data_IF_713946563729
#
_entry.id   IF_713946563729
#
_cell.length_a   1.000
_cell.length_b   1.000
_cell.length_c   1.000
_cell.angle_alpha   90.00
_cell.angle_beta   90.00
_cell.angle_gamma   90.00
#
_symmetry.space_group_name_H-M   'P 1'
#
loop_
_entity.id
_entity.type
_entity.pdbx_description
1 polymer ?
#
# COMPACT_ATOMS: atom_id res chain seq x y z
N UNK A 1 10.64 15.85 -5.82
CA UNK A 1 10.18 14.49 -6.01
C UNK A 1 8.94 14.39 -6.39
N UNK A 2 9.01 13.69 -8.04
CA UNK A 2 7.58 13.49 -8.75
C UNK A 2 6.61 12.80 -7.84
N UNK A 3 5.65 13.54 -8.73
CA UNK A 3 4.36 13.00 -8.23
C UNK A 3 3.92 11.19 -8.05
N UNK A 4 5.14 11.21 -9.56
CA UNK A 4 5.14 9.15 -9.03
C UNK A 4 5.99 8.66 -8.03
N UNK A 5 6.53 8.80 -7.45
CA UNK A 5 7.50 8.25 -6.25
C UNK A 5 6.39 8.40 -4.83
N UNK A 6 6.14 10.02 -4.70
CA UNK A 6 5.02 9.84 -3.58
C UNK A 6 3.90 8.89 -3.59
N UNK A 7 3.32 8.89 -4.80
CA UNK A 7 1.95 7.57 -4.80
C UNK A 7 2.43 6.41 -4.50
N UNK A 8 3.66 6.05 -5.61
CA UNK A 8 3.98 4.53 -5.05
C UNK A 8 4.81 4.07 -4.07
N UNK A 9 4.93 4.70 -3.14
CA UNK A 9 6.21 5.07 -2.04
C UNK A 9 4.41 5.06 -1.04
N UNK A 10 3.47 5.65 -1.13
CA UNK A 10 2.28 5.61 -0.30
C UNK A 10 1.30 4.14 -0.01
N UNK A 11 1.65 3.82 -1.82
CA UNK A 11 0.69 2.13 -1.84
C UNK A 11 1.63 1.02 -1.40
N UNK A 12 2.72 1.15 -1.33
CA UNK A 12 4.09 0.23 -0.74
C UNK A 12 3.50 0.69 1.02
N UNK A 13 3.89 1.72 1.55
CA UNK A 13 3.14 1.49 3.22
C UNK A 13 1.81 0.82 3.59
N UNK A 14 0.74 1.60 2.33
CA UNK A 14 -0.99 0.52 2.44
C UNK A 14 -0.25 -0.59 2.74
N UNK A 15 0.64 -1.44 1.38
CA UNK A 15 0.35 -2.77 1.47
C UNK A 15 1.38 -3.56 2.47
N UNK A 16 2.28 -2.75 3.14
CA UNK A 16 3.29 -2.91 4.06
C UNK A 16 1.90 -3.43 5.27
N UNK A 17 1.42 -2.59 5.67
CA UNK A 17 0.69 -1.93 6.68
C UNK A 17 -0.73 -3.63 6.85
N UNK A 18 -0.60 -3.68 5.38
CA UNK A 18 -1.90 -4.74 5.05
C UNK A 18 -1.31 -6.26 5.58
N UNK A 19 -0.14 -6.24 4.82
CA UNK A 19 0.58 -7.61 5.02
C UNK A 19 1.28 -8.20 6.27
N UNK A 20 1.61 -6.79 7.01
CA UNK A 20 1.81 -7.29 8.51
C UNK A 20 0.58 -7.66 9.49
N UNK A 21 -0.50 -6.53 9.30
CA UNK A 21 -1.63 -7.42 10.33
C UNK A 21 -2.17 -8.56 10.01
N UNK A 22 -2.38 -8.56 8.65
CA UNK A 22 -2.96 -9.78 8.18
C UNK A 22 -1.74 -11.55 8.98
N UNK A 23 -0.65 -11.01 8.92
CA UNK A 23 0.58 -11.96 9.65
C UNK A 23 0.45 -11.98 11.27
N UNK A 24 -0.01 -10.64 11.67
CA UNK A 24 -0.15 -10.79 13.46
C UNK A 24 -1.33 -12.12 13.33
N UNK A 25 -2.62 -11.94 12.45
CA UNK A 25 -3.83 -12.69 12.64
C UNK A 25 -3.51 -13.98 12.59
N UNK A 26 -3.03 -14.19 11.52
CA UNK A 26 -2.29 -15.70 11.06
C UNK A 26 -2.06 -16.13 11.98
N UNK A 27 -0.20 -15.47 12.67
CA UNK A 27 0.12 -15.54 13.33
C UNK A 27 -0.54 -16.07 15.51
N UNK A 28 -1.63 -15.42 15.55
CA UNK A 28 -2.65 -15.93 16.16
C UNK A 28 -3.68 -17.07 16.26
N UNK A 29 -3.51 -17.60 15.11
CA UNK A 29 -4.04 -19.00 14.59
C UNK A 29 -5.47 -18.55 14.33
N UNK A 30 -5.88 -17.02 14.37
CA UNK A 30 -7.30 -16.36 14.22
C UNK A 30 -7.69 -16.75 12.61
N UNK A 31 -7.13 -17.61 11.57
CA UNK A 31 -7.13 -17.88 10.66
C UNK A 31 -8.41 -17.57 9.68
N UNK A 32 -8.62 -16.47 9.24
CA UNK A 32 -9.96 -16.34 8.29
C UNK A 32 -9.81 -15.99 6.76
N UNK A 33 -10.26 -16.21 6.29
CA UNK A 33 -10.60 -15.74 4.71
C UNK A 33 -10.42 -14.28 5.01
N UNK A 34 -10.87 -13.18 5.16
CA UNK A 34 -10.59 -11.63 5.16
C UNK A 34 -9.19 -11.39 5.22
N UNK A 35 -8.62 -12.10 6.58
CA UNK A 35 -6.74 -11.72 6.78
C UNK A 35 -6.17 -12.49 5.68
N UNK A 36 -6.40 -13.81 5.08
CA UNK A 36 -5.62 -14.21 3.55
C UNK A 36 -5.87 -12.83 2.75
N UNK A 37 -7.50 -12.61 2.54
CA UNK A 37 -7.27 -11.80 1.63
C UNK A 37 -6.21 -10.42 1.60
N UNK A 38 -6.16 -10.02 2.44
CA UNK A 38 -5.28 -8.78 3.55
C UNK A 38 -4.11 -9.19 2.87
N UNK A 39 -3.91 -10.04 3.45
CA UNK A 39 -2.07 -10.62 3.10
C UNK A 39 -1.64 -10.89 1.67
N UNK A 40 -2.51 -11.08 0.84
CA UNK A 40 -2.54 -11.25 -0.59
C UNK A 40 -2.00 -9.73 -0.82
N UNK A 41 -3.49 -9.15 -1.10
CA UNK A 41 -3.78 -7.54 -1.31
C UNK A 41 -2.48 -6.94 -1.00
N UNK A 42 -1.98 -6.75 0.26
CA UNK A 42 -0.64 -6.19 0.44
C UNK A 42 0.49 -6.29 -0.08
N UNK A 43 0.82 -7.48 -0.24
CA UNK A 43 1.45 -8.23 -1.07
C UNK A 43 1.81 -7.79 -2.25
N UNK A 44 0.60 -7.76 -3.05
CA UNK A 44 0.38 -7.45 -4.79
C UNK A 44 0.79 -6.15 -4.88
N UNK A 45 0.21 -5.11 -3.54
CA UNK A 45 0.49 -3.48 -3.60
C UNK A 45 2.03 -3.24 -3.39
N UNK A 46 2.25 -4.22 -2.55
CA UNK A 46 4.30 -3.63 -2.05
C UNK A 46 4.93 -4.10 -3.68
N UNK A 47 4.60 -5.31 -3.82
CA UNK A 47 5.04 -6.08 -5.80
C UNK A 47 5.19 -5.31 -6.82
N UNK A 48 3.60 -4.63 -6.86
CA UNK A 48 3.59 -3.82 -8.24
C UNK A 48 3.79 -2.30 -7.97
N UNK A 49 3.58 -1.65 -6.69
CA UNK A 49 4.62 -0.37 -7.25
C UNK A 49 5.89 -0.30 -6.90
N UNK A 50 6.10 -1.11 -6.30
CA UNK A 50 7.90 -1.39 -6.44
C UNK A 50 8.79 -2.01 -7.40
N UNK A 51 7.50 -2.84 -8.42
CA UNK A 51 8.12 -2.80 -9.78
C UNK A 51 7.86 -1.63 -10.54
N UNK A 52 6.63 -0.61 -10.62
CA UNK A 52 6.45 0.59 -11.09
C UNK A 52 7.93 1.52 -10.82
N UNK A 53 8.28 1.20 -9.54
CA UNK A 53 9.61 2.54 -9.03
C UNK A 53 10.88 2.24 -9.77
N UNK A 54 11.00 0.65 -9.53
CA UNK A 54 12.14 0.07 -10.54
C UNK A 54 12.14 -0.01 -11.88
N UNK A 55 11.12 0.01 -12.77
CA UNK A 55 10.64 -0.15 -14.06
C UNK A 55 10.01 1.15 -15.09
N UNK A 56 9.55 1.84 -14.49
CA UNK A 56 8.92 2.70 -14.74
C UNK A 56 9.44 4.26 -14.58
N UNK A 57 9.25 4.95 -15.64
CA UNK A 57 9.56 6.47 -15.97
C UNK A 57 8.48 7.49 -15.01
N UNK A 58 8.62 8.56 -14.04
CA UNK A 58 8.03 9.38 -13.58
C UNK A 58 7.38 10.15 -14.80
N UNK A 59 7.77 10.59 -15.74
CA UNK A 59 7.04 11.05 -17.04
C UNK A 59 6.00 10.34 -17.28
N UNK A 60 5.62 9.32 -17.14
CA UNK A 60 4.76 8.43 -17.76
C UNK A 60 3.39 7.98 -16.81
N UNK A 61 3.71 8.54 -15.55
CA UNK A 61 2.75 9.05 -14.32
C UNK A 61 1.28 10.01 -15.27
N UNK A 62 0.40 9.31 -15.08
CA UNK A 62 -1.01 9.42 -15.42
C UNK A 62 -2.06 9.35 -14.28
N UNK A 63 -1.89 9.71 -12.87
CA UNK A 63 -2.50 9.98 -11.67
C UNK A 63 -2.95 11.11 -12.36
N UNK A 64 -4.81 11.56 -12.32
CA UNK A 64 -5.18 12.81 -11.85
C UNK A 64 -5.00 13.21 -10.31
N UNK A 65 -4.86 14.34 -10.12
CA UNK A 65 -4.96 15.31 -8.98
C UNK A 65 -5.57 14.48 -7.43
N UNK A 66 -6.90 14.50 -8.16
CA UNK A 66 -7.81 13.74 -7.13
C UNK A 66 -7.58 12.03 -6.74
N UNK A 67 -6.92 11.25 -7.16
CA UNK A 67 -6.64 10.09 -7.30
C UNK A 67 -5.15 9.97 -6.02
N UNK A 68 -4.56 10.74 -6.98
CA UNK A 68 -3.26 11.11 -6.10
C UNK A 68 -3.55 11.30 -4.81
N UNK A 69 -4.26 12.64 -4.28
CA UNK A 69 -4.41 13.25 -3.18
C UNK A 69 -5.18 12.10 -2.33
N UNK A 70 -5.97 11.11 -2.91
CA UNK A 70 -6.96 10.36 -2.28
C UNK A 70 -6.14 9.07 -1.30
N UNK A 71 -4.69 8.53 -2.45
CA UNK A 71 -4.21 7.63 -2.01
C UNK A 71 -3.40 8.52 -0.88
N UNK A 72 -2.53 9.69 -1.17
CA UNK A 72 -1.97 9.77 0.16
C UNK A 72 -2.75 10.10 1.93
N UNK A 73 -3.69 10.77 1.20
CA UNK A 73 -5.04 10.85 2.31
C UNK A 73 -5.28 9.44 2.90
N UNK A 74 -5.21 8.67 2.53
CA UNK A 74 -5.63 7.51 3.08
C UNK A 74 -4.41 6.43 3.52
N UNK A 75 -3.73 6.80 3.25
CA UNK A 75 -2.12 6.28 3.64
C UNK A 75 -1.47 7.40 4.48
N UNK A 76 -1.87 8.20 4.83
CA UNK A 76 -1.94 9.45 6.11
C UNK A 76 -3.03 8.77 7.58
N UNK A 77 -4.43 8.58 6.83
CA UNK A 77 -5.62 8.20 8.17
C UNK A 77 -5.16 6.78 8.53
N UNK A 78 -4.50 5.65 7.23
CA UNK A 78 -4.10 4.31 8.01
C UNK A 78 -3.26 4.71 8.36
N UNK A 79 -2.14 5.11 8.43
CA UNK A 79 -1.10 4.93 9.62
C UNK A 79 -1.26 5.77 10.90
N UNK A 80 -2.31 6.54 10.85
CA UNK A 80 -2.74 7.45 12.21
C UNK A 80 -3.46 6.67 12.77
N UNK A 81 -3.94 5.51 11.81
CA UNK A 81 -5.01 4.94 13.12
C UNK A 81 -4.31 3.32 13.50
N UNK A 82 -3.09 2.80 12.77
CA UNK A 82 -1.87 2.12 13.27
C UNK A 82 -1.19 2.49 14.26
N UNK A 83 -0.63 3.86 14.51
CA UNK A 83 0.64 4.16 15.29
C UNK A 83 -0.40 4.81 16.70
N UNK A 84 -1.38 5.02 17.16
CA UNK A 84 -2.66 4.97 18.26
C UNK A 84 -2.73 3.81 18.85
#
# INVERSE_FOLDING_TARGET
MERFHVYHSCLILVGVVFASMALTTLASEAVSVPAVVQAVCGLVLVGASGYELNQRSPSEFDVGPVGFWAVVAGTVGLLALVVI
#
